data_IF_774414186957
#
_entry.id   IF_774414186957
#
_cell.length_a   1.000
_cell.length_b   1.000
_cell.length_c   1.000
_cell.angle_alpha   90.00
_cell.angle_beta   90.00
_cell.angle_gamma   90.00
#
_symmetry.space_group_name_H-M   'P 1'
#
loop_
_entity.id
_entity.type
_entity.pdbx_description
1 polymer ?
#
# COMPACT_ATOMS: atom_id res chain seq x y z
N UNK A 1 7.93 1.01 -3.16
CA UNK A 1 9.19 1.32 -3.72
C UNK A 1 10.49 1.52 -2.21
N UNK A 2 10.14 1.90 -1.11
CA UNK A 2 10.69 1.66 0.39
C UNK A 2 11.68 0.61 0.37
N UNK A 3 11.11 -0.29 -0.06
CA UNK A 3 11.50 -2.09 0.39
C UNK A 3 12.55 -2.52 -0.57
N UNK A 4 11.97 -2.21 -1.85
CA UNK A 4 13.13 -2.42 -2.85
C UNK A 4 14.34 -1.43 -3.15
N UNK A 5 14.66 -0.32 -2.56
CA UNK A 5 15.04 0.83 -2.55
C UNK A 5 15.32 1.81 -3.67
N UNK A 6 13.74 1.62 -4.44
CA UNK A 6 14.33 2.43 -5.60
C UNK A 6 12.95 3.48 -5.31
N UNK A 7 12.73 4.34 -3.91
CA UNK A 7 12.49 4.88 -4.31
C UNK A 7 12.50 6.68 -4.00
N UNK A 8 11.30 7.52 -4.29
CA UNK A 8 12.10 9.00 -4.96
C UNK A 8 11.46 10.27 -3.61
N UNK A 9 11.87 10.90 -3.04
CA UNK A 9 11.29 11.38 -1.90
C UNK A 9 9.72 11.89 -1.75
N UNK A 10 8.55 11.17 -2.67
CA UNK A 10 7.60 11.92 -2.76
C UNK A 10 6.48 10.52 -2.85
N UNK A 11 7.37 9.18 -2.63
CA UNK A 11 6.45 7.99 -3.14
C UNK A 11 5.64 7.82 -2.08
N UNK A 12 4.29 7.25 -2.59
CA UNK A 12 3.37 6.55 -1.68
C UNK A 12 4.06 5.07 -1.15
N UNK A 13 3.53 5.37 -0.02
CA UNK A 13 3.78 4.17 1.33
C UNK A 13 2.84 2.69 0.67
N UNK A 14 3.34 1.67 0.66
CA UNK A 14 2.58 0.27 0.21
C UNK A 14 3.13 -0.33 1.28
N UNK A 15 1.94 -0.77 1.98
CA UNK A 15 1.69 -1.45 3.11
C UNK A 15 0.87 -2.86 2.69
N UNK A 16 1.39 -3.84 2.95
CA UNK A 16 0.37 -5.24 2.57
C UNK A 16 0.57 -5.91 3.98
N UNK A 17 -0.93 -6.31 4.20
CA UNK A 17 -1.49 -6.94 5.54
C UNK A 17 -1.79 -8.37 5.11
N UNK A 18 -0.92 -9.34 5.93
CA UNK A 18 -1.05 -10.68 5.75
C UNK A 18 -1.29 -11.88 6.45
N UNK A 19 -2.34 -12.77 6.49
CA UNK A 19 -2.74 -13.28 7.39
C UNK A 19 -2.13 -14.53 7.22
N UNK A 20 -1.39 -15.39 7.88
CA UNK A 20 -1.09 -16.80 7.75
C UNK A 20 -1.85 -18.02 7.89
N UNK A 21 -2.73 -17.69 8.49
CA UNK A 21 -4.16 -18.55 9.11
C UNK A 21 -5.45 -18.77 8.21
N UNK A 22 -5.59 -17.64 7.59
CA UNK A 22 -6.94 -17.97 6.71
C UNK A 22 -6.66 -16.79 5.28
N UNK A 23 -6.89 -17.17 4.63
CA UNK A 23 -7.24 -16.77 3.36
C UNK A 23 -8.86 -15.82 3.14
N UNK A 24 -9.73 -16.35 4.11
CA UNK A 24 -10.85 -15.97 3.64
C UNK A 24 -11.22 -14.59 5.01
N UNK A 25 -10.45 -14.47 5.60
CA UNK A 25 -10.21 -13.19 6.62
C UNK A 25 -10.06 -11.86 6.10
N UNK A 26 -10.04 -11.52 5.18
CA UNK A 26 -9.92 -10.50 4.34
C UNK A 26 -11.30 -10.58 3.13
N UNK A 27 -12.15 -11.34 2.88
CA UNK A 27 -13.11 -11.67 1.98
C UNK A 27 -14.24 -10.92 2.57
N UNK A 28 -14.38 -9.98 1.25
CA UNK A 28 -16.53 -9.22 1.76
C UNK A 28 -17.47 -10.65 2.10
N UNK A 29 -17.70 -11.04 3.20
CA UNK A 29 -18.80 -11.49 3.44
C UNK A 29 -19.85 -11.24 2.16
N UNK A 30 -21.09 -12.18 1.52
CA UNK A 30 -21.98 -11.81 1.22
C UNK A 30 -22.69 -10.58 1.26
N UNK A 31 -23.68 -10.13 0.43
CA UNK A 31 -24.41 -9.07 0.62
C UNK A 31 -25.06 -8.78 1.83
N UNK A 32 -25.02 -9.42 2.82
CA UNK A 32 -26.14 -9.27 4.08
C UNK A 32 -25.26 -8.71 5.30
N UNK A 33 -23.62 -8.69 5.44
CA UNK A 33 -23.24 -8.67 6.59
C UNK A 33 -21.83 -7.28 6.56
N UNK A 34 -22.17 -6.69 5.20
CA UNK A 34 -21.22 -5.25 5.05
C UNK A 34 -21.07 -4.43 6.58
N UNK A 35 -21.88 -4.65 7.23
CA UNK A 35 -21.73 -3.32 8.88
C UNK A 35 -20.32 -4.23 9.52
N UNK A 36 -19.99 -5.29 9.55
CA UNK A 36 -19.27 -5.86 10.58
C UNK A 36 -18.06 -6.64 9.94
N UNK A 37 -17.63 -6.31 8.70
CA UNK A 37 -16.32 -6.88 8.20
C UNK A 37 -15.09 -6.16 9.29
N UNK A 38 -14.03 -7.23 9.28
CA UNK A 38 -12.73 -6.75 9.83
C UNK A 38 -12.42 -4.92 9.33
N UNK A 39 -12.22 -5.13 8.34
CA UNK A 39 -12.04 -3.76 7.11
C UNK A 39 -12.62 -2.57 7.33
N UNK A 40 -13.75 -2.78 7.94
CA UNK A 40 -14.73 -1.62 8.22
C UNK A 40 -14.21 -1.23 9.73
N UNK A 41 -14.18 -1.98 10.18
CA UNK A 41 -13.71 -1.48 11.64
C UNK A 41 -12.49 -1.13 11.84
N UNK A 42 -11.30 -1.66 11.13
CA UNK A 42 -10.39 -1.17 10.91
C UNK A 42 -10.29 0.51 10.31
N UNK A 43 -10.99 0.34 9.36
CA UNK A 43 -11.08 1.76 8.76
C UNK A 43 -11.77 2.86 9.58
N UNK A 44 -12.83 2.38 10.52
CA UNK A 44 -13.20 3.32 11.43
C UNK A 44 -12.30 3.67 12.78
N UNK A 45 -11.34 2.54 12.89
CA UNK A 45 -9.89 3.17 13.56
C UNK A 45 -8.95 3.52 13.39
N UNK A 46 -8.78 3.71 12.03
CA UNK A 46 -8.03 4.89 11.17
C UNK A 46 -8.69 6.19 11.02
N UNK A 47 -10.12 6.33 11.18
CA UNK A 47 -10.63 7.25 11.53
C UNK A 47 -10.55 7.85 12.66
N UNK A 48 -10.60 7.25 13.62
CA UNK A 48 -10.66 7.83 14.84
C UNK A 48 -9.72 7.99 15.28
N UNK A 49 -8.32 7.90 14.82
CA UNK A 49 -6.79 8.47 14.45
C UNK A 49 -6.61 9.77 14.16
N UNK A 50 -7.71 10.23 13.19
CA UNK A 50 -7.45 11.04 11.98
C UNK A 50 -6.97 10.87 10.90
N UNK A 51 -7.10 9.73 10.21
CA UNK A 51 -6.55 9.70 8.80
C UNK A 51 -8.13 9.99 8.08
N UNK A 52 -7.90 10.47 6.90
CA UNK A 52 -9.24 10.50 6.11
C UNK A 52 -8.72 8.81 5.40
N UNK A 53 -10.05 7.99 5.40
CA UNK A 53 -9.49 6.71 4.95
C UNK A 53 -10.40 6.30 3.50
N UNK A 54 -10.03 5.55 2.66
CA UNK A 54 -11.25 5.39 1.55
C UNK A 54 -10.87 3.70 1.24
N UNK A 55 -11.83 2.76 1.03
CA UNK A 55 -11.71 1.24 1.35
C UNK A 55 -12.47 0.89 -0.53
N UNK A 56 -11.48 0.21 -0.80
CA UNK A 56 -11.79 -0.25 -2.31
C UNK A 56 -11.69 -1.92 -2.59
N UNK A 57 -13.04 -1.96 -1.94
CA UNK A 57 -13.31 -3.49 -2.03
C UNK A 57 -13.77 -4.29 -3.15
N UNK A 58 -14.35 -3.59 -4.33
CA UNK A 58 -15.26 -4.25 -5.84
C UNK A 58 -13.66 -4.44 -6.76
N UNK A 59 -12.54 -4.62 -5.73
CA UNK A 59 -11.56 -4.91 -6.85
C UNK A 59 -11.30 -6.43 -6.26
N UNK A 60 -10.38 -7.45 -6.96
CA UNK A 60 -10.09 -9.10 -6.69
C UNK A 60 -9.11 -8.73 -4.96
N UNK A 61 -8.48 -7.54 -5.45
CA UNK A 61 -7.74 -7.71 -3.44
C UNK A 61 -8.43 -6.27 -3.47
N UNK A 62 -8.71 -6.51 -1.96
CA UNK A 62 -9.14 -5.41 -1.17
C UNK A 62 -8.14 -4.01 -1.03
N UNK A 63 -8.18 -3.05 -1.05
CA UNK A 63 -7.35 -1.76 -0.74
C UNK A 63 -7.66 -0.98 0.38
N UNK A 64 -7.46 -0.87 1.09
CA UNK A 64 -7.71 0.46 1.96
C UNK A 64 -6.70 1.79 2.01
N UNK A 65 -6.92 2.74 1.12
CA UNK A 65 -6.14 3.97 1.01
C UNK A 65 -6.21 4.99 2.17
N UNK A 66 -5.11 5.55 2.99
CA UNK A 66 -4.93 6.13 3.87
C UNK A 66 -4.51 7.56 3.56
N UNK A 67 -4.48 8.59 4.25
CA UNK A 67 -4.59 9.93 3.94
C UNK A 67 -4.41 10.31 5.51
N UNK A 68 -3.48 11.18 6.02
CA UNK A 68 -3.12 12.19 6.52
C UNK A 68 -2.63 13.48 6.29
N UNK A 69 -3.19 14.41 6.15
CA UNK A 69 -2.59 15.84 5.80
C UNK A 69 -2.40 16.75 6.48
N UNK A 70 -1.07 17.21 6.37
CA UNK A 70 -0.45 18.07 7.32
C UNK A 70 -1.75 18.81 8.14
N UNK A 71 -1.38 19.35 9.11
CA UNK A 71 -2.39 20.25 9.97
C UNK A 71 -1.08 21.19 10.62
N UNK A 72 -1.58 22.41 11.44
CA UNK A 72 -1.04 23.22 12.10
C UNK A 72 -0.12 22.90 13.55
N UNK A 73 -0.46 21.08 13.39
CA UNK A 73 0.37 20.84 14.55
C UNK A 73 0.79 19.35 14.30
N UNK A 74 0.75 19.10 12.88
CA UNK A 74 1.33 18.22 12.82
C UNK A 74 1.98 18.03 10.92
N UNK A 75 3.29 18.36 10.95
CA UNK A 75 3.85 19.04 9.55
C UNK A 75 4.11 17.97 8.39
N UNK A 76 3.22 16.60 8.86
CA UNK A 76 3.96 15.34 7.77
C UNK A 76 2.35 15.35 7.29
N UNK A 77 2.57 15.10 5.80
CA UNK A 77 1.59 14.68 5.10
C UNK A 77 2.06 13.61 4.28
N UNK A 78 1.51 12.30 4.97
CA UNK A 78 1.00 10.64 4.11
C UNK A 78 0.38 10.58 3.44
N UNK A 79 0.44 10.10 2.26
CA UNK A 79 -0.17 8.58 1.58
C UNK A 79 0.67 7.33 1.87
N UNK A 80 -0.47 6.24 2.00
CA UNK A 80 -0.36 5.28 2.62
C UNK A 80 -1.70 3.84 2.09
N UNK A 81 -1.02 3.53 1.01
CA UNK A 81 -2.16 2.08 -0.07
C UNK A 81 -1.59 0.86 1.12
N UNK A 82 -2.83 0.47 1.50
CA UNK A 82 -2.62 -1.30 2.06
C UNK A 82 -3.65 -2.33 1.43
N UNK A 83 -2.83 -2.98 1.15
CA UNK A 83 -3.36 -4.19 0.12
C UNK A 83 -3.58 -5.43 1.85
N UNK A 84 -5.03 -5.92 1.69
CA UNK A 84 -5.00 -7.22 2.03
C UNK A 84 -4.57 -8.56 1.11
N UNK A 85 -4.29 -9.99 1.81
CA UNK A 85 -3.77 -10.85 1.31
C UNK A 85 -3.15 -10.70 0.03
N UNK A 86 -2.19 -9.39 -0.35
CA UNK A 86 -1.82 -9.34 -1.27
C UNK A 86 -0.36 -10.28 -1.35
N UNK A 87 -0.09 -11.22 -1.85
CA UNK A 87 1.12 -12.17 -1.52
C UNK A 87 2.09 -11.80 -2.88
N UNK A 88 1.21 -11.63 -3.92
CA UNK A 88 2.27 -11.59 -5.05
C UNK A 88 2.39 -10.04 -5.11
N UNK A 89 1.96 -9.15 -4.40
CA UNK A 89 2.77 -7.82 -4.14
C UNK A 89 4.33 -7.81 -3.23
N UNK A 90 4.23 -8.97 -2.32
CA UNK A 90 5.16 -8.87 -1.76
C UNK A 90 6.17 -9.66 -2.62
N UNK A 91 6.28 -11.21 -2.77
CA UNK A 91 7.05 -11.72 -3.68
C UNK A 91 7.71 -10.72 -4.98
N UNK A 92 6.90 -9.76 -5.99
CA UNK A 92 7.24 -8.87 -6.68
C UNK A 92 8.59 -7.68 -5.68
N UNK A 93 7.95 -7.46 -4.99
CA UNK A 93 9.02 -6.53 -4.02
C UNK A 93 10.38 -7.56 -3.52
N UNK A 94 10.41 -8.55 -2.81
CA UNK A 94 11.13 -9.25 -2.72
C UNK A 94 12.32 -9.47 -4.20
N UNK A 95 11.26 -9.97 -5.21
CA UNK A 95 11.95 -10.12 -6.29
C UNK A 95 12.88 -8.62 -6.93
N UNK A 96 12.63 -7.81 -6.93
CA UNK A 96 12.74 -6.27 -7.42
C UNK A 96 14.44 -5.93 -6.15
N UNK A 97 13.92 -6.56 -4.85
CA UNK A 97 15.08 -6.24 -4.18
C UNK A 97 15.90 -7.21 -4.39
N UNK A 98 16.01 -8.49 -4.38
CA UNK A 98 17.45 -9.20 -5.06
C UNK A 98 18.07 -8.83 -6.27
N UNK A 99 17.20 -8.44 -7.68
CA UNK A 99 17.68 -7.98 -8.15
C UNK A 99 18.40 -6.31 -8.54
N UNK A 100 17.96 -5.39 -6.95
CA UNK A 100 18.62 -4.60 -6.68
C UNK A 100 19.84 -4.52 -5.57
N UNK A 101 20.07 -5.70 -5.34
CA UNK A 101 21.36 -5.88 -4.71
C UNK A 101 22.65 -6.78 -5.38
N UNK A 102 22.14 -7.37 -6.42
CA UNK A 102 22.85 -8.22 -7.37
C UNK A 102 23.83 -7.37 -8.50
N UNK A 103 23.51 -5.77 -8.52
CA UNK A 103 24.03 -5.13 -9.40
C UNK A 103 23.86 -3.35 -8.93
N UNK A 104 24.87 -2.42 -8.78
CA UNK A 104 24.22 -1.41 -8.00
C UNK A 104 23.45 -0.29 -9.16
N UNK A 105 24.09 -0.44 -10.38
CA UNK A 105 23.31 -0.09 -12.01
C UNK A 105 21.81 0.14 -11.72
N UNK A 106 21.59 -1.01 -11.46
CA UNK A 106 20.15 -1.34 -11.48
C UNK A 106 19.21 -0.05 -10.92
N UNK A 107 19.27 0.17 -9.77
CA UNK A 107 18.47 1.27 -9.05
C UNK A 107 18.59 2.49 -10.01
N UNK A 108 19.98 2.88 -10.34
CA UNK A 108 19.95 4.03 -10.85
C UNK A 108 19.21 4.04 -12.11
N UNK A 109 18.98 2.86 -13.13
CA UNK A 109 18.49 2.76 -14.37
C UNK A 109 16.95 2.63 -14.13
N UNK A 110 16.21 1.73 -12.86
CA UNK A 110 15.10 1.65 -12.67
C UNK A 110 14.70 3.20 -12.25
N UNK A 111 15.64 3.87 -11.58
CA UNK A 111 14.94 5.36 -11.00
C UNK A 111 14.88 6.15 -12.15
N UNK A 112 15.72 5.92 -12.87
CA UNK A 112 15.96 7.29 -14.12
C UNK A 112 14.93 6.50 -15.27
N UNK A 113 14.49 5.31 -15.46
CA UNK A 113 13.54 4.79 -15.93
C UNK A 113 12.14 5.60 -15.72
N UNK A 114 11.67 5.42 -14.33
CA UNK A 114 10.10 6.03 -13.08
C UNK A 114 10.56 6.84 -14.05
N UNK A 115 11.68 7.82 -13.61
CA UNK A 115 11.26 9.18 -13.66
C UNK A 115 11.04 10.09 -14.89
N UNK A 116 11.69 9.41 -16.04
CA UNK A 116 11.15 9.64 -17.40
C UNK A 116 10.15 9.33 -17.93
N UNK A 117 9.24 8.30 -17.31
CA UNK A 117 8.06 7.69 -17.63
C UNK A 117 7.06 8.70 -16.61
N UNK A 118 7.36 8.98 -15.79
CA UNK A 118 6.46 10.17 -14.85
C UNK A 118 6.31 11.78 -16.02
N UNK A 119 7.36 11.92 -16.52
CA UNK A 119 7.72 13.05 -17.04
C UNK A 119 7.40 13.00 -18.79
N UNK A 120 6.95 12.05 -19.14
CA UNK A 120 6.53 11.82 -20.92
C UNK A 120 4.94 11.76 -21.06
N UNK A 121 4.52 11.28 -20.04
CA UNK A 121 2.99 11.32 -19.90
C UNK A 121 2.37 12.95 -18.26
#
# INVERSE_FOLDING_TARGET
STIAGFEITKSDLDVVLVSPYLEDFFCTPDKSDESNSLLHNLAKEFQSVGFEVTLLLKTRVPIMKLALKATHENSIDLSCDIGFNNYLRVDNTRTLQIHSRCDARVKQMVVFIKWWAEKTH
#
